data_IF_354051942788
#
_entry.id   IF_354051942788
#
_cell.length_a   1.000
_cell.length_b   1.000
_cell.length_c   1.000
_cell.angle_alpha   90.00
_cell.angle_beta   90.00
_cell.angle_gamma   90.00
#
_symmetry.space_group_name_H-M   'P 1'
#
loop_
_entity.id
_entity.type
_entity.pdbx_description
1 polymer ?
#
# COMPACT_ATOMS: atom_id res chain seq x y z
N UNK A 1 -34.18 28.06 44.51
CA UNK A 1 -32.51 28.35 44.33
C UNK A 1 -32.07 28.02 43.04
N UNK A 2 -31.68 29.13 42.68
CA UNK A 2 -30.88 29.18 41.17
C UNK A 2 -29.75 28.76 41.01
N UNK A 3 -29.23 29.03 39.53
CA UNK A 3 -27.77 27.77 39.61
C UNK A 3 -27.06 28.76 40.15
N UNK A 4 -27.39 29.93 40.06
CA UNK A 4 -25.97 31.14 40.96
C UNK A 4 -26.30 31.07 42.05
N UNK A 5 -27.22 30.98 42.89
CA UNK A 5 -27.22 30.64 44.44
C UNK A 5 -26.42 29.48 44.68
N UNK A 6 -26.25 28.53 44.26
CA UNK A 6 -25.54 26.99 43.83
C UNK A 6 -24.54 27.54 44.08
N UNK A 7 -23.33 28.25 42.92
CA UNK A 7 -22.30 28.73 42.72
C UNK A 7 -22.28 29.72 44.06
N UNK A 8 -22.77 30.25 44.15
CA UNK A 8 -22.59 31.64 45.27
C UNK A 8 -22.27 30.97 46.70
N UNK A 9 -22.71 30.23 47.02
CA UNK A 9 -22.71 29.15 48.45
C UNK A 9 -21.94 28.07 48.22
N UNK A 10 -21.29 27.89 47.34
CA UNK A 10 -20.33 26.49 46.84
C UNK A 10 -18.52 27.59 46.84
N UNK A 11 -18.63 28.56 46.47
CA UNK A 11 -17.96 30.25 46.51
C UNK A 11 -17.26 29.92 47.61
N UNK A 12 -18.49 30.47 48.46
CA UNK A 12 -18.21 30.76 50.00
C UNK A 12 -17.60 29.67 50.39
N UNK A 13 -18.22 28.38 50.47
CA UNK A 13 -18.13 27.40 51.45
C UNK A 13 -16.14 27.48 51.24
N UNK A 14 -15.71 26.74 50.14
CA UNK A 14 -14.71 26.72 49.72
C UNK A 14 -13.85 27.71 49.08
N UNK A 15 -13.87 29.30 50.11
CA UNK A 15 -13.26 30.16 49.84
C UNK A 15 -12.47 30.65 48.47
N UNK A 16 -13.57 30.32 47.44
CA UNK A 16 -12.68 30.09 46.12
C UNK A 16 -12.65 31.85 45.31
N UNK A 17 -11.71 32.42 44.95
CA UNK A 17 -11.86 33.86 44.50
C UNK A 17 -12.79 33.30 42.58
N UNK A 18 -13.74 34.86 42.44
CA UNK A 18 -14.38 35.10 41.89
C UNK A 18 -13.47 35.58 40.81
N UNK A 19 -13.45 34.83 39.96
CA UNK A 19 -12.65 34.97 38.67
C UNK A 19 -13.30 34.84 36.97
N UNK A 20 -14.29 34.28 36.99
CA UNK A 20 -15.09 33.66 35.92
C UNK A 20 -15.32 34.83 34.50
N UNK A 21 -15.27 36.18 34.98
CA UNK A 21 -15.31 37.21 34.03
C UNK A 21 -14.40 37.74 33.18
N UNK A 22 -12.75 36.99 33.61
CA UNK A 22 -11.90 37.33 32.07
C UNK A 22 -12.13 36.13 31.33
N UNK A 23 -12.30 34.95 31.15
CA UNK A 23 -12.28 33.83 30.08
C UNK A 23 -13.24 33.93 28.98
N UNK A 24 -14.16 35.55 28.84
CA UNK A 24 -14.74 35.46 27.80
C UNK A 24 -13.91 36.53 26.72
N UNK A 25 -12.94 37.43 27.37
CA UNK A 25 -12.12 38.00 26.73
C UNK A 25 -10.97 37.28 25.79
N UNK A 26 -10.66 36.42 25.91
CA UNK A 26 -9.02 35.72 25.54
C UNK A 26 -9.37 34.46 24.30
N UNK A 27 -10.95 33.76 24.03
CA UNK A 27 -11.39 33.10 22.97
C UNK A 27 -11.06 33.58 21.65
N UNK A 28 -10.18 34.77 21.29
CA UNK A 28 -10.56 34.96 19.71
C UNK A 28 -8.46 34.86 19.41
N UNK A 29 -8.36 34.44 19.44
CA UNK A 29 -6.50 34.24 18.86
C UNK A 29 -6.49 32.24 19.41
N UNK A 30 -6.35 32.23 17.92
CA UNK A 30 -5.97 30.90 17.78
C UNK A 30 -6.99 29.46 17.65
N UNK A 31 -7.67 29.70 17.81
CA UNK A 31 -8.11 28.22 16.39
C UNK A 31 -7.64 28.62 15.30
N UNK A 32 -6.85 27.53 14.85
CA UNK A 32 -6.14 27.27 13.42
C UNK A 32 -7.29 27.11 12.56
N UNK A 33 -7.68 27.81 12.11
CA UNK A 33 -8.78 27.41 10.89
C UNK A 33 -8.80 26.09 10.04
N UNK A 34 -9.33 25.16 10.10
CA UNK A 34 -9.58 23.82 9.35
C UNK A 34 -9.18 23.77 7.94
N UNK A 35 -8.16 25.08 7.16
CA UNK A 35 -8.01 25.38 6.25
C UNK A 35 -8.27 23.94 5.31
N UNK A 36 -9.28 24.06 4.26
CA UNK A 36 -9.45 22.77 3.28
C UNK A 36 -7.97 23.16 2.42
N UNK A 37 -6.94 21.96 2.60
CA UNK A 37 -5.67 21.37 1.54
C UNK A 37 -5.94 21.78 0.53
N UNK A 38 -5.55 22.12 -0.85
CA UNK A 38 -6.30 21.47 -1.87
C UNK A 38 -4.84 20.74 -2.51
N UNK A 39 -5.74 19.95 -2.92
CA UNK A 39 -4.56 18.13 -3.33
C UNK A 39 -4.33 18.51 -5.04
N UNK A 40 -3.19 18.21 -5.26
CA UNK A 40 -2.50 18.44 -6.86
C UNK A 40 -2.21 16.80 -7.12
N UNK A 41 -2.48 16.75 -8.57
CA UNK A 41 -2.38 16.12 -9.29
C UNK A 41 -0.80 15.98 -9.93
N UNK A 42 0.26 14.44 -9.93
CA UNK A 42 1.48 14.78 -10.48
C UNK A 42 0.90 14.75 -12.11
N UNK A 43 1.77 15.68 -12.97
CA UNK A 43 1.76 16.46 -14.16
C UNK A 43 2.86 16.03 -14.40
N UNK A 44 4.43 15.73 -14.21
CA UNK A 44 5.20 15.35 -14.39
C UNK A 44 5.91 14.20 -15.04
N UNK A 45 5.03 13.32 -15.62
CA UNK A 45 4.90 11.85 -16.05
C UNK A 45 6.20 11.70 -16.72
N UNK A 46 6.70 10.76 -16.84
CA UNK A 46 8.36 10.03 -17.72
C UNK A 46 7.83 8.44 -17.71
N UNK A 47 8.04 8.01 -18.86
CA UNK A 47 8.25 6.19 -18.83
C UNK A 47 9.22 5.98 -18.21
N UNK A 48 8.91 4.56 -17.49
CA UNK A 48 10.17 4.14 -16.72
C UNK A 48 10.11 2.58 -17.40
N UNK A 49 11.74 2.01 -16.99
CA UNK A 49 11.99 0.63 -17.32
C UNK A 49 12.33 0.16 -16.25
N UNK A 50 13.65 -0.51 -16.26
CA UNK A 50 13.94 -1.56 -15.29
C UNK A 50 14.62 -0.73 -13.71
N UNK A 51 13.81 -0.03 -13.22
CA UNK A 51 13.88 0.34 -12.05
C UNK A 51 13.72 -0.56 -10.99
N UNK A 52 12.38 -1.09 -11.07
CA UNK A 52 12.08 -2.17 -10.17
C UNK A 52 12.36 -3.07 -8.87
N UNK A 53 14.14 -3.26 -9.15
CA UNK A 53 14.60 -3.93 -8.48
C UNK A 53 15.13 -3.35 -7.70
N UNK A 54 15.60 -1.96 -7.86
CA UNK A 54 16.16 -0.87 -6.85
C UNK A 54 15.30 -0.44 -6.36
N UNK A 55 14.45 -0.57 -6.61
CA UNK A 55 12.45 0.28 -5.54
C UNK A 55 12.63 -1.04 -4.90
N UNK A 56 12.49 -1.65 -4.52
CA UNK A 56 12.38 -2.85 -3.88
C UNK A 56 13.43 -3.44 -3.15
N UNK A 57 14.70 -3.20 -3.31
CA UNK A 57 15.84 -3.18 -2.79
C UNK A 57 15.65 -2.29 -1.44
N UNK A 58 15.15 -1.40 -1.56
CA UNK A 58 15.14 0.19 -0.35
C UNK A 58 13.41 -0.14 0.32
N UNK A 59 12.39 -0.50 -0.45
CA UNK A 59 11.03 -0.93 -0.04
C UNK A 59 11.42 -1.56 1.29
N UNK A 60 11.72 -3.22 1.03
CA UNK A 60 12.69 -3.73 2.11
C UNK A 60 13.73 -4.17 2.45
N UNK A 61 14.61 -2.75 2.46
CA UNK A 61 16.10 -3.05 3.04
C UNK A 61 17.04 -4.42 2.76
N UNK A 62 16.75 -4.74 1.03
CA UNK A 62 17.26 -6.02 0.99
C UNK A 62 18.39 -6.44 0.56
N UNK A 63 19.42 -6.89 1.42
CA UNK A 63 20.66 -7.30 0.87
C UNK A 63 20.99 -8.03 -0.41
N UNK A 64 21.06 -7.88 -1.90
CA UNK A 64 21.35 -8.71 -2.66
C UNK A 64 22.52 -9.87 -2.01
N UNK A 65 22.03 -11.58 -2.56
CA UNK A 65 22.94 -12.69 -2.62
C UNK A 65 23.82 -12.55 -3.89
N UNK A 66 23.45 -11.88 -4.89
CA UNK A 66 24.29 -11.60 -6.34
C UNK A 66 24.63 -9.96 -6.24
N UNK A 67 25.93 -9.70 -7.06
CA UNK A 67 26.37 -8.70 -7.25
C UNK A 67 25.35 -8.21 -8.11
N UNK A 68 25.38 -6.36 -8.31
CA UNK A 68 24.02 -5.73 -8.50
C UNK A 68 24.50 -4.09 -8.45
N UNK A 69 24.42 -3.24 -9.54
CA UNK A 69 24.82 -1.80 -9.62
C UNK A 69 24.15 -1.02 -8.43
N UNK A 70 22.75 -1.60 -7.62
CA UNK A 70 22.55 -1.02 -6.47
C UNK A 70 22.93 -1.65 -4.90
N UNK A 71 23.29 -0.20 -4.71
CA UNK A 71 24.08 -0.15 -3.26
C UNK A 71 23.07 0.76 -2.12
N UNK A 72 22.99 -0.20 -1.14
CA UNK A 72 22.07 0.52 0.00
C UNK A 72 23.40 1.56 0.77
N UNK A 73 23.47 2.75 0.62
CA UNK A 73 24.22 3.77 1.31
C UNK A 73 23.24 3.55 2.89
N UNK A 74 23.80 3.17 4.10
CA UNK A 74 23.54 3.28 5.59
C UNK A 74 24.29 4.71 5.79
N UNK A 75 23.93 6.33 5.44
CA UNK A 75 24.42 7.30 5.38
C UNK A 75 23.95 7.72 6.94
N UNK A 76 24.56 7.34 7.63
CA UNK A 76 24.40 8.25 9.30
C UNK A 76 24.71 9.38 9.14
N UNK A 77 24.22 10.23 9.39
CA UNK A 77 23.94 11.70 9.06
C UNK A 77 24.13 11.90 10.67
N UNK A 78 25.24 11.78 10.96
CA UNK A 78 25.45 12.51 12.32
C UNK A 78 25.26 13.73 12.78
N UNK A 79 24.21 14.14 13.07
CA UNK A 79 23.71 15.68 13.92
C UNK A 79 24.60 16.26 14.59
N UNK A 80 25.80 17.18 14.37
CA UNK A 80 27.00 17.54 15.82
C UNK A 80 26.38 19.15 15.52
N UNK A 81 25.31 19.51 16.21
CA UNK A 81 25.42 20.45 17.10
C UNK A 81 24.74 20.12 18.69
N UNK A 82 25.02 21.12 19.58
CA UNK A 82 24.42 21.08 20.95
C UNK A 82 24.11 22.47 21.03
N UNK A 83 22.52 22.68 21.70
CA UNK A 83 22.64 23.55 23.01
C UNK A 83 20.83 23.93 23.41
N UNK A 84 20.37 24.30 24.42
CA UNK A 84 20.26 23.11 26.07
C UNK A 84 19.44 23.92 26.66
N UNK A 85 18.26 22.87 26.76
CA UNK A 85 17.67 23.08 28.56
C UNK A 85 16.27 23.27 28.19
N UNK A 86 15.30 23.48 28.74
CA UNK A 86 14.94 22.28 29.85
C UNK A 86 13.80 21.70 30.12
N UNK A 87 13.84 20.61 30.80
CA UNK A 87 12.82 19.47 31.46
C UNK A 87 11.44 19.97 31.81
N UNK A 88 10.38 19.42 31.52
CA UNK A 88 10.30 18.46 32.80
C UNK A 88 8.76 17.50 32.47
N UNK A 89 8.82 16.01 32.77
CA UNK A 89 7.81 15.47 33.11
C UNK A 89 6.11 15.86 32.75
N UNK A 90 5.42 14.99 32.57
CA UNK A 90 5.33 13.38 32.14
C UNK A 90 3.75 12.91 32.55
N UNK A 91 2.83 12.25 31.68
CA UNK A 91 2.01 11.13 32.29
C UNK A 91 0.52 12.10 32.49
N UNK A 92 -0.77 10.77 32.17
CA UNK A 92 -1.17 10.01 31.41
C UNK A 92 -2.67 10.01 31.96
N UNK A 93 -3.44 10.35 31.10
CA UNK A 93 -5.12 9.42 31.16
C UNK A 93 -6.06 10.28 32.35
N UNK A 94 -7.79 10.32 31.69
CA UNK A 94 -8.04 9.18 31.41
C UNK A 94 -9.39 9.53 30.54
N UNK A 95 -10.28 8.37 30.16
CA UNK A 95 -11.36 8.64 29.79
C UNK A 95 -12.73 9.12 29.48
N UNK A 96 -12.64 9.58 27.98
CA UNK A 96 -14.47 9.34 27.55
C UNK A 96 -15.85 9.70 28.21
N UNK A 97 -16.90 9.72 27.78
CA UNK A 97 -17.28 10.10 26.92
C UNK A 97 -18.17 10.93 26.48
N UNK A 98 -18.78 12.03 25.60
CA UNK A 98 -20.00 12.06 25.44
C UNK A 98 -20.12 12.35 23.42
N UNK A 99 -21.00 12.16 22.75
CA UNK A 99 -21.58 11.71 21.68
C UNK A 99 -22.16 12.62 20.65
N UNK A 100 -21.85 12.59 19.53
CA UNK A 100 -23.23 13.36 18.47
C UNK A 100 -23.16 12.65 17.72
N UNK A 101 -24.08 12.19 17.06
CA UNK A 101 -24.89 11.37 15.99
C UNK A 101 -25.19 12.15 14.79
N UNK A 102 -24.52 11.77 13.74
CA UNK A 102 -24.67 12.52 12.12
C UNK A 102 -25.23 10.93 11.43
N UNK A 103 -26.29 11.20 11.16
CA UNK A 103 -27.14 9.96 10.16
C UNK A 103 -26.68 10.37 9.28
N UNK A 104 -25.99 9.42 8.08
CA UNK A 104 -26.42 9.73 6.45
C UNK A 104 -26.37 8.30 6.07
N UNK A 105 -27.29 8.41 4.69
CA UNK A 105 -27.85 7.86 3.63
C UNK A 105 -26.32 7.14 3.12
N UNK A 106 -26.43 5.74 2.84
CA UNK A 106 -25.92 5.12 2.15
C UNK A 106 -26.58 5.20 0.52
N UNK A 107 -25.70 5.87 -0.59
CA UNK A 107 -26.56 5.53 -1.69
C UNK A 107 -25.88 4.50 -2.26
N UNK A 108 -26.78 3.49 -2.13
CA UNK A 108 -26.31 2.13 -2.84
C UNK A 108 -26.72 2.18 -4.36
N UNK A 109 -25.64 1.41 -5.64
CA UNK A 109 -25.95 1.74 -6.89
C UNK A 109 -27.25 0.93 -6.90
N UNK A 110 -27.49 1.02 -8.20
CA UNK A 110 -29.14 0.73 -8.53
C UNK A 110 -29.25 -1.02 -8.79
N UNK A 111 -28.05 -1.60 -8.28
CA UNK A 111 -27.91 -3.57 -8.45
C UNK A 111 -27.64 -3.65 -6.79
N UNK A 112 -27.52 -2.87 -5.86
CA UNK A 112 -27.02 -3.22 -4.56
C UNK A 112 -26.07 -3.25 -3.74
N UNK A 113 -24.95 -3.25 -4.98
CA UNK A 113 -23.58 -3.90 -4.68
C UNK A 113 -22.99 -2.67 -4.17
N UNK A 114 -21.59 -3.09 -3.32
CA UNK A 114 -20.87 -2.26 -2.95
C UNK A 114 -20.20 -1.65 -4.24
N UNK A 115 -19.26 -0.43 -4.86
CA UNK A 115 -18.74 0.25 -6.10
C UNK A 115 -16.99 -0.42 -6.37
N UNK A 116 -17.15 -0.92 -7.66
CA UNK A 116 -16.21 -1.26 -8.07
C UNK A 116 -15.66 0.25 -7.87
N UNK A 117 -13.66 -0.26 -8.16
CA UNK A 117 -12.89 1.00 -7.95
C UNK A 117 -11.99 0.63 -9.52
N UNK A 118 -12.39 1.07 -10.73
CA UNK A 118 -11.18 1.06 -11.61
C UNK A 118 -9.65 1.47 -11.27
N UNK A 119 -9.23 0.56 -11.98
CA UNK A 119 -7.54 1.35 -11.45
C UNK A 119 -7.02 1.00 -13.30
N UNK A 120 -6.43 1.77 -13.39
CA UNK A 120 -5.10 2.32 -14.56
C UNK A 120 -3.98 1.17 -14.85
N UNK A 121 -3.73 -0.14 -15.72
CA UNK A 121 -2.53 -0.23 -15.73
C UNK A 121 -1.33 0.19 -16.14
N UNK A 122 -1.01 0.89 -15.04
CA UNK A 122 1.01 1.81 -15.58
C UNK A 122 1.90 1.41 -15.86
N UNK A 123 2.19 1.92 -16.96
CA UNK A 123 3.74 1.24 -17.59
C UNK A 123 3.40 -0.28 -17.63
N UNK A 124 2.76 -1.16 -18.11
CA UNK A 124 2.85 -2.57 -18.28
C UNK A 124 3.11 -3.69 -16.68
N UNK A 125 2.13 -3.09 -16.18
CA UNK A 125 2.25 -3.66 -14.76
C UNK A 125 3.17 -3.25 -13.89
N UNK A 126 3.86 -1.86 -13.90
CA UNK A 126 4.43 -1.83 -12.91
C UNK A 126 4.03 -0.98 -11.63
N UNK A 127 2.80 -0.14 -12.19
CA UNK A 127 1.32 0.34 -11.21
C UNK A 127 -0.15 0.42 -11.32
N UNK A 128 -0.62 -0.31 -10.13
CA UNK A 128 -2.49 -0.07 -11.06
C UNK A 128 -2.77 1.45 -10.49
N UNK A 129 -3.07 2.39 -10.70
CA UNK A 129 -3.87 3.58 -10.19
C UNK A 129 -5.48 3.40 -9.95
N UNK A 130 -5.61 3.48 -8.43
CA UNK A 130 -7.17 3.76 -8.54
C UNK A 130 -7.83 4.84 -7.97
N UNK A 131 -8.76 5.53 -8.50
CA UNK A 131 -9.40 6.48 -8.18
C UNK A 131 -9.97 6.74 -6.82
N UNK A 132 -9.71 7.76 -6.11
CA UNK A 132 -9.68 8.01 -4.45
C UNK A 132 -10.37 9.40 -4.47
N UNK A 133 -11.60 9.45 -3.55
CA UNK A 133 -12.26 11.17 -3.68
C UNK A 133 -11.95 11.77 -1.84
N UNK A 134 -11.32 12.28 -1.97
CA UNK A 134 -10.76 13.40 -0.38
C UNK A 134 -11.53 14.52 -0.11
N UNK A 135 -11.82 14.85 0.62
CA UNK A 135 -12.63 15.87 1.28
C UNK A 135 -14.07 16.57 1.01
N UNK A 136 -14.36 17.66 0.83
CA UNK A 136 -15.72 18.12 0.84
C UNK A 136 -15.38 19.76 0.58
N UNK A 137 -16.01 19.70 -0.69
CA UNK A 137 -16.16 19.04 -1.95
C UNK A 137 -15.01 18.29 -2.50
N UNK A 138 -15.17 17.02 -2.95
CA UNK A 138 -14.23 15.76 -2.90
C UNK A 138 -13.48 16.34 -3.93
N UNK A 139 -12.16 16.16 -4.15
CA UNK A 139 -10.70 15.84 -4.53
C UNK A 139 -10.52 14.33 -4.92
N UNK A 140 -10.61 14.07 -6.56
CA UNK A 140 -10.30 13.26 -6.93
C UNK A 140 -8.89 12.78 -7.53
N UNK A 141 -8.07 12.06 -6.55
CA UNK A 141 -6.93 11.22 -6.97
C UNK A 141 -6.83 10.16 -7.49
N UNK A 142 -5.80 9.88 -8.66
CA UNK A 142 -5.27 8.68 -8.79
C UNK A 142 -4.19 7.90 -7.51
N UNK A 143 -4.19 6.83 -6.86
CA UNK A 143 -3.56 6.38 -5.71
C UNK A 143 -3.34 5.65 -6.79
N UNK A 144 -1.82 5.17 -5.47
CA UNK A 144 -1.48 2.98 -5.98
C UNK A 144 -1.66 2.38 -4.81
N UNK A 145 -2.89 1.28 -4.75
CA UNK A 145 -3.32 0.87 -3.99
C UNK A 145 -2.30 -0.86 -3.29
N UNK A 146 -1.43 0.01 -2.02
CA UNK A 146 -0.20 -0.73 -1.72
C UNK A 146 -0.86 -1.84 -0.38
N UNK A 147 -0.82 -3.19 -0.62
CA UNK A 147 -0.74 -4.08 0.35
C UNK A 147 0.28 -4.51 0.82
N UNK A 148 1.28 -3.95 0.54
CA UNK A 148 2.46 -3.71 1.76
C UNK A 148 2.82 -2.40 2.51
N UNK A 149 1.83 -1.35 2.43
CA UNK A 149 2.30 -1.00 3.51
C UNK A 149 1.22 -0.11 3.92
N UNK A 150 1.18 0.82 5.08
CA UNK A 150 -0.68 0.74 6.05
C UNK A 150 -0.62 2.65 5.69
N UNK A 151 0.14 3.23 5.17
CA UNK A 151 0.10 4.93 4.90
C UNK A 151 -1.11 5.43 3.87
N UNK A 152 -1.96 6.32 4.15
CA UNK A 152 -2.44 6.68 3.05
C UNK A 152 -2.25 8.45 2.86
N UNK A 153 -0.79 8.32 1.87
CA UNK A 153 0.09 9.50 1.49
C UNK A 153 -0.50 10.07 0.18
N UNK A 154 -0.32 11.36 -0.01
CA UNK A 154 -0.42 11.88 -1.26
C UNK A 154 0.44 13.53 -1.25
N UNK A 155 0.37 13.89 -2.71
CA UNK A 155 0.86 15.12 -3.07
C UNK A 155 -0.30 16.13 -2.64
N UNK A 156 0.40 17.50 -2.08
CA UNK A 156 -0.58 18.46 -1.08
C UNK A 156 0.41 19.91 -1.84
N UNK A 157 -0.37 21.00 -1.53
CA UNK A 157 0.04 21.92 -1.73
C UNK A 157 1.18 22.74 -0.72
N UNK A 158 1.64 22.12 0.21
CA UNK A 158 2.49 22.18 1.35
C UNK A 158 4.01 21.30 0.69
N UNK A 159 3.85 21.14 -0.57
CA UNK A 159 5.38 20.54 -1.16
C UNK A 159 6.27 21.76 -1.22
N UNK A 160 7.26 21.65 -1.54
CA UNK A 160 8.07 23.11 -1.70
C UNK A 160 7.52 23.52 -3.30
N UNK A 161 7.65 24.80 -3.84
CA UNK A 161 7.44 25.27 -4.86
C UNK A 161 8.10 25.20 -5.93
N UNK A 162 9.57 24.44 -5.96
CA UNK A 162 10.26 24.11 -6.59
C UNK A 162 9.95 22.57 -7.31
N UNK A 163 9.67 21.68 -6.31
CA UNK A 163 9.08 20.63 -6.25
C UNK A 163 8.08 21.02 -7.51
N UNK A 164 7.05 21.35 -7.40
CA UNK A 164 6.04 21.70 -8.05
C UNK A 164 6.52 22.25 -9.52
N UNK A 165 7.74 23.25 -9.57
CA UNK A 165 7.58 23.69 -10.92
C UNK A 165 8.72 23.49 -11.66
N UNK A 166 9.97 22.78 -11.08
CA UNK A 166 10.95 22.34 -12.24
C UNK A 166 11.35 20.84 -11.92
N UNK A 167 12.66 20.60 -12.92
CA UNK A 167 12.69 18.78 -12.64
C UNK A 167 14.51 18.86 -12.42
N UNK A 168 14.38 17.74 -11.47
CA UNK A 168 15.78 17.83 -10.86
C UNK A 168 16.41 16.16 -10.76
N UNK A 169 17.26 15.93 -10.97
CA UNK A 169 18.04 14.87 -10.72
C UNK A 169 19.22 14.46 -9.87
N UNK A 170 19.81 13.58 -8.79
CA UNK A 170 19.09 12.49 -8.81
C UNK A 170 19.36 12.18 -7.19
N UNK A 171 18.60 10.99 -6.76
CA UNK A 171 19.32 10.44 -5.41
C UNK A 171 18.28 9.79 -5.09
N UNK A 172 18.83 8.23 -5.05
CA UNK A 172 17.72 6.89 -5.14
C UNK A 172 17.27 6.71 -3.20
N UNK A 173 16.71 7.07 -2.71
CA UNK A 173 16.09 7.14 -1.24
C UNK A 173 14.81 7.45 -0.65
N UNK A 174 13.96 6.52 -1.14
CA UNK A 174 12.49 7.03 -1.00
C UNK A 174 11.69 7.21 0.09
N UNK A 175 11.36 8.38 0.32
CA UNK A 175 10.55 8.71 1.60
C UNK A 175 9.75 9.86 1.03
N UNK A 176 8.66 9.63 1.70
CA UNK A 176 7.35 10.81 1.99
C UNK A 176 7.29 11.54 3.61
N UNK A 177 7.39 12.64 3.95
CA UNK A 177 7.45 12.95 5.15
C UNK A 177 6.64 14.35 5.14
N UNK A 178 5.81 14.53 5.68
CA UNK A 178 5.21 16.13 6.23
C UNK A 178 4.20 15.66 7.89
N UNK A 179 2.58 16.22 7.29
CA UNK A 179 1.80 16.53 8.34
C UNK A 179 0.53 15.81 7.86
N UNK A 180 0.02 15.29 9.25
CA UNK A 180 -1.13 14.30 8.96
C UNK A 180 -2.71 15.53 9.21
N UNK A 181 -3.38 15.09 8.59
CA UNK A 181 -4.82 16.14 8.51
C UNK A 181 -6.06 14.64 8.88
N UNK A 182 -6.84 15.06 9.32
CA UNK A 182 -7.94 13.90 9.14
C UNK A 182 -9.22 14.31 8.36
N UNK A 183 -9.72 13.35 7.07
CA UNK A 183 -11.09 14.59 6.41
C UNK A 183 -11.61 13.00 5.98
N UNK A 184 -12.96 12.87 5.06
CA UNK A 184 -13.98 11.98 4.55
C UNK A 184 -13.00 11.42 3.45
N UNK A 185 -12.23 10.30 3.04
CA UNK A 185 -11.77 9.31 2.54
C UNK A 185 -13.23 8.36 1.67
N UNK A 186 -13.33 8.20 0.14
CA UNK A 186 -14.19 7.74 -0.28
C UNK A 186 -13.63 7.16 -1.29
N UNK A 187 -14.01 5.66 -1.77
CA UNK A 187 -13.53 4.00 -2.24
C UNK A 187 -14.76 3.22 -2.40
N UNK A 188 -14.87 2.88 -3.58
CA UNK A 188 -15.51 2.38 -4.01
C UNK A 188 -17.00 1.99 -3.47
N UNK A 189 -17.79 3.59 -3.62
CA UNK A 189 -18.91 4.18 -2.98
C UNK A 189 -18.80 3.93 -1.76
N UNK A 190 -17.60 3.38 -0.82
CA UNK A 190 -18.16 3.91 0.62
C UNK A 190 -17.28 5.12 1.01
N UNK A 191 -17.93 5.66 2.14
CA UNK A 191 -17.21 6.61 3.06
C UNK A 191 -16.61 6.41 4.15
N UNK A 192 -15.50 7.09 4.02
CA UNK A 192 -14.41 6.54 5.22
C UNK A 192 -14.34 7.96 5.72
N UNK A 193 -14.71 8.21 7.01
CA UNK A 193 -15.44 9.26 7.90
C UNK A 193 -14.17 9.35 9.11
N UNK A 194 -13.41 10.66 8.92
CA UNK A 194 -12.31 10.91 9.81
C UNK A 194 -10.82 10.53 9.38
N UNK A 195 -10.86 9.76 8.39
CA UNK A 195 -9.38 8.76 7.94
C UNK A 195 -8.27 9.49 8.12
N UNK A 196 -7.23 9.25 8.62
CA UNK A 196 -6.11 10.19 8.45
C UNK A 196 -5.31 10.01 7.64
N UNK A 197 -4.96 11.51 6.98
CA UNK A 197 -4.73 12.04 5.35
C UNK A 197 -3.11 12.09 5.66
N UNK A 198 -2.16 11.96 5.02
CA UNK A 198 -0.61 11.89 4.94
C UNK A 198 -0.17 12.95 4.39
N UNK A 199 -0.28 14.61 4.49
CA UNK A 199 0.09 15.10 3.79
C UNK A 199 1.80 15.45 3.56
N UNK A 200 2.48 14.91 2.05
CA UNK A 200 3.46 15.22 1.89
C UNK A 200 3.83 16.37 1.54
N UNK A 201 5.47 16.77 2.54
CA UNK A 201 5.83 18.24 2.79
C UNK A 201 7.12 17.51 2.24
N UNK A 202 7.52 16.53 2.13
CA UNK A 202 8.87 16.09 0.74
C UNK A 202 8.20 15.07 0.19
N UNK A 203 9.14 14.65 -1.02
CA UNK A 203 8.67 13.32 -1.65
C UNK A 203 9.74 13.29 -2.53
N UNK A 204 10.50 11.82 -2.25
CA UNK A 204 11.51 11.37 -3.21
C UNK A 204 11.75 11.40 -5.10
N UNK A 205 12.70 11.70 -5.64
CA UNK A 205 12.95 11.65 -7.27
C UNK A 205 11.67 10.29 -7.61
N UNK A 206 11.60 9.28 -7.03
CA UNK A 206 10.94 7.98 -7.43
C UNK A 206 9.67 8.28 -7.84
N UNK A 207 9.18 9.20 -6.99
CA UNK A 207 7.53 9.88 -6.87
C UNK A 207 7.31 10.36 -7.65
N UNK A 208 8.16 11.69 -7.83
CA UNK A 208 8.41 12.65 -8.46
C UNK A 208 7.87 12.18 -10.07
N UNK A 209 8.12 10.94 -10.60
CA UNK A 209 8.00 10.24 -11.82
C UNK A 209 7.32 9.55 -11.96
N UNK A 210 6.56 8.73 -11.11
CA UNK A 210 5.48 7.93 -10.84
C UNK A 210 3.93 8.83 -11.72
N UNK A 211 3.34 7.76 -12.16
CA UNK A 211 1.74 8.51 -12.38
C UNK A 211 0.91 8.80 -11.67
N UNK A 212 0.97 8.03 -10.26
CA UNK A 212 0.34 8.30 -8.94
C UNK A 212 0.70 9.82 -8.42
N UNK A 213 -0.38 9.86 -7.98
CA UNK A 213 -1.08 11.16 -6.99
C UNK A 213 -0.40 10.90 -5.43
N UNK A 214 -0.26 9.33 -5.16
CA UNK A 214 0.82 9.42 -3.91
C UNK A 214 -0.06 7.84 -3.47
N UNK A 215 0.14 7.03 -1.88
CA UNK A 215 -0.29 5.27 -2.21
C UNK A 215 -1.57 5.90 -1.05
N UNK A 216 -2.20 4.38 -1.56
CA UNK A 216 -3.49 4.30 -0.55
C UNK A 216 -2.75 2.60 -0.01
N UNK A 217 -2.13 2.69 1.75
CA UNK A 217 -1.90 1.34 2.44
C UNK A 217 -2.95 0.57 2.28
N UNK A 218 -2.81 -0.46 2.33
CA UNK A 218 -3.78 -1.77 2.15
C UNK A 218 -3.40 -2.60 3.17
N UNK A 219 -2.44 -2.90 3.58
CA UNK A 219 -1.27 -3.60 5.34
C UNK A 219 -2.58 -3.35 6.22
N UNK A 220 -1.69 -3.99 7.16
CA UNK A 220 -2.41 -4.01 8.80
C UNK A 220 -1.68 -2.76 9.59
N UNK A 221 -2.40 -1.77 10.39
CA UNK A 221 -2.39 -0.64 10.67
C UNK A 221 -1.16 -0.75 11.59
N UNK A 222 -0.99 -1.62 12.11
CA UNK A 222 0.38 -2.22 13.09
C UNK A 222 1.80 -1.40 12.62
N UNK A 223 1.78 -1.54 11.16
CA UNK A 223 3.12 -0.60 10.35
C UNK A 223 2.84 0.62 9.63
N UNK A 224 1.71 1.34 10.07
CA UNK A 224 1.61 2.41 9.70
C UNK A 224 2.73 3.61 10.11
N UNK A 225 3.51 4.57 9.79
CA UNK A 225 4.51 5.32 10.01
C UNK A 225 3.88 6.58 10.90
N UNK A 226 2.94 6.94 11.46
CA UNK A 226 2.54 8.03 11.65
C UNK A 226 2.58 7.95 13.36
N UNK A 227 3.24 9.12 13.93
CA UNK A 227 4.00 9.84 15.44
C UNK A 227 3.02 10.62 15.92
N UNK A 228 2.53 10.18 17.36
CA UNK A 228 3.53 9.54 18.26
C UNK A 228 3.07 7.92 18.21
N UNK A 229 1.99 7.63 17.51
CA UNK A 229 1.14 6.11 17.36
C UNK A 229 0.87 6.45 15.78
N UNK A 230 1.00 5.06 15.49
CA UNK A 230 0.35 4.22 14.46
C UNK A 230 -1.47 4.63 14.15
N UNK A 231 -1.99 5.40 12.78
CA UNK A 231 -3.06 5.26 12.86
C UNK A 231 -3.96 4.62 11.78
N UNK A 232 -4.69 4.02 11.75
CA UNK A 232 -5.73 3.50 11.35
C UNK A 232 -5.91 3.32 9.70
N UNK A 233 -6.02 1.91 8.67
CA UNK A 233 -5.64 2.13 7.40
C UNK A 233 -7.60 2.65 6.97
N UNK A 234 -7.63 2.98 5.84
CA UNK A 234 -8.83 2.95 4.95
C UNK A 234 -9.69 1.43 5.32
N UNK A 235 -9.14 0.05 5.34
CA UNK A 235 -9.95 -0.91 5.24
C UNK A 235 -10.06 -0.86 7.17
N UNK A 236 -9.50 -0.82 7.92
CA UNK A 236 -9.67 -0.39 9.49
C UNK A 236 -10.60 0.37 9.69
N UNK A 237 -10.66 1.33 9.52
CA UNK A 237 -11.77 2.73 9.28
C UNK A 237 -13.34 1.96 8.78
N UNK A 238 -13.02 1.32 7.53
CA UNK A 238 -14.52 0.91 7.31
C UNK A 238 -15.07 -0.16 8.22
N UNK A 239 -14.04 -0.84 8.46
CA UNK A 239 -14.41 -2.00 9.40
C UNK A 239 -15.26 -1.58 10.63
N UNK A 240 -14.11 -0.76 11.23
CA UNK A 240 -14.89 -0.05 12.71
C UNK A 240 -16.17 0.87 12.56
N UNK A 241 -15.90 1.64 11.53
CA UNK A 241 -17.45 2.29 11.60
C UNK A 241 -18.95 1.69 11.62
N UNK A 242 -18.92 0.45 11.49
CA UNK A 242 -20.30 -0.64 12.25
C UNK A 242 -21.04 -0.70 10.65
N UNK A 243 -20.77 -0.01 9.67
CA UNK A 243 -21.98 -0.52 8.51
C UNK A 243 -21.45 -1.05 7.64
N UNK A 244 -20.02 -2.18 8.11
CA UNK A 244 -19.79 -3.21 7.17
C UNK A 244 -19.80 -4.79 8.10
N UNK A 245 -20.60 -5.66 7.17
CA UNK A 245 -20.78 -6.78 8.49
C UNK A 245 -19.94 -7.68 8.32
N UNK A 246 -19.31 -8.93 8.53
CA UNK A 246 -18.38 -9.54 9.21
C UNK A 246 -17.29 -10.24 7.77
N UNK A 247 -18.26 -10.66 6.52
CA UNK A 247 -18.41 -10.97 5.49
C UNK A 247 -18.27 -10.34 4.40
N UNK A 248 -18.14 -8.86 4.88
CA UNK A 248 -18.24 -8.09 3.58
C UNK A 248 -16.67 -6.92 4.34
N UNK A 249 -15.88 -7.42 5.58
CA UNK A 249 -14.16 -6.97 5.66
C UNK A 249 -13.65 -7.43 4.92
N UNK A 250 -13.87 -7.45 3.33
CA UNK A 250 -12.63 -7.71 2.72
C UNK A 250 -12.32 -6.45 1.32
N UNK A 251 -11.98 -6.59 0.63
CA UNK A 251 -11.01 -5.95 -0.96
C UNK A 251 -11.05 -7.16 -1.43
N UNK A 252 -11.13 -7.15 -2.71
CA UNK A 252 -10.41 -7.79 -3.77
C UNK A 252 -9.19 -6.85 -4.96
N UNK A 253 -8.74 -7.65 -5.41
CA UNK A 253 -7.61 -6.83 -6.64
C UNK A 253 -8.18 -7.93 -7.98
N UNK A 254 -8.47 -7.19 -8.87
CA UNK A 254 -7.99 -7.82 -10.50
C UNK A 254 -7.24 -7.03 -11.20
N UNK A 255 -5.85 -7.69 -11.54
CA UNK A 255 -4.65 -7.17 -11.72
C UNK A 255 -4.47 -7.87 -12.76
N UNK A 256 -4.08 -6.98 -14.50
CA UNK A 256 -4.08 -7.53 -15.25
C UNK A 256 -3.17 -6.73 -16.30
N UNK A 257 -2.50 -7.22 -17.50
CA UNK A 257 -1.96 -6.30 -18.61
C UNK A 257 -2.61 -6.87 -19.78
N UNK A 258 -3.48 -7.80 -19.41
CA UNK A 258 -4.12 -8.37 -20.82
C UNK A 258 -5.39 -7.54 -21.61
N UNK A 259 -5.56 -7.28 -22.55
CA UNK A 259 -6.82 -6.21 -23.13
C UNK A 259 -7.62 -7.96 -23.45
N UNK A 260 -8.24 -8.40 -22.23
CA UNK A 260 -9.12 -9.43 -22.28
C UNK A 260 -10.35 -8.96 -22.35
N UNK A 261 -10.65 -7.57 -21.85
CA UNK A 261 -12.43 -7.32 -21.83
C UNK A 261 -12.48 -6.82 -20.64
N UNK A 262 -11.41 -7.28 -20.12
CA UNK A 262 -11.70 -6.63 -17.76
C UNK A 262 -10.88 -5.53 -17.53
N UNK A 263 -11.12 -4.39 -17.41
CA UNK A 263 -9.79 -3.72 -16.86
C UNK A 263 -9.79 -4.30 -15.23
N UNK A 264 -8.48 -3.55 -15.15
CA UNK A 264 -7.79 -4.01 -13.91
C UNK A 264 -8.92 -3.62 -12.69
N UNK A 265 -9.07 -3.90 -11.58
CA UNK A 265 -9.84 -3.39 -10.73
C UNK A 265 -9.82 -3.54 -9.29
N UNK A 266 -10.11 -3.01 -7.97
CA UNK A 266 -10.74 -3.20 -6.69
C UNK A 266 -11.94 -3.53 -6.62
N UNK A 267 -12.67 -4.14 -5.71
CA UNK A 267 -13.66 -3.99 -4.61
C UNK A 267 -13.60 -4.07 -3.78
N UNK A 268 -14.47 -3.36 -3.03
CA UNK A 268 -14.70 -3.07 -1.48
C UNK A 268 -15.45 -3.87 -1.14
N UNK A 269 -15.82 -4.78 0.06
CA UNK A 269 -17.03 -5.33 0.68
C UNK A 269 -17.66 -6.40 0.22
N UNK A 270 -17.27 -6.88 -1.19
CA UNK A 270 -17.87 -8.23 -1.87
C UNK A 270 -16.82 -8.57 -3.04
N UNK A 271 -16.95 -9.97 -2.78
CA UNK A 271 -16.49 -10.50 -4.54
C UNK A 271 -17.09 -10.72 -5.38
N UNK A 272 -16.57 -10.60 -6.33
CA UNK A 272 -17.49 -10.61 -7.81
C UNK A 272 -17.65 -11.60 -8.21
N UNK A 273 -19.21 -12.05 -7.95
CA UNK A 273 -19.11 -13.58 -9.10
C UNK A 273 -18.73 -13.59 -10.05
N UNK A 274 -18.78 -12.62 -10.99
CA UNK A 274 -18.55 -12.88 -12.69
C UNK A 274 -17.24 -13.81 -12.54
N UNK A 275 -16.36 -12.69 -11.46
CA UNK A 275 -14.46 -13.10 -11.77
C UNK A 275 -14.20 -14.44 -10.99
N UNK A 276 -15.35 -15.12 -10.46
CA UNK A 276 -14.92 -16.22 -9.48
C UNK A 276 -15.69 -17.36 -10.89
N UNK A 277 -16.49 -16.69 -11.57
CA UNK A 277 -17.49 -17.83 -12.23
C UNK A 277 -16.31 -19.35 -12.76
N UNK A 278 -17.00 -20.56 -12.86
CA UNK A 278 -16.45 -21.56 -12.75
C UNK A 278 -14.87 -21.71 -12.05
N UNK A 279 -14.34 -20.83 -11.26
CA UNK A 279 -13.41 -21.18 -9.94
C UNK A 279 -13.85 -21.73 -8.22
N UNK A 280 -13.64 -21.77 -7.85
CA UNK A 280 -13.23 -22.49 -6.55
C UNK A 280 -12.10 -21.20 -5.73
N UNK A 281 -12.69 -20.50 -4.99
CA UNK A 281 -11.75 -19.77 -3.92
C UNK A 281 -11.00 -20.50 -2.91
N UNK A 282 -9.62 -20.52 -3.09
CA UNK A 282 -8.70 -21.19 -2.49
C UNK A 282 -8.16 -20.23 -1.57
N UNK A 283 -8.29 -20.01 -0.13
CA UNK A 283 -8.17 -19.74 1.36
C UNK A 283 -6.92 -20.38 2.00
N UNK A 284 -5.82 -18.96 2.20
CA UNK A 284 -5.10 -19.42 2.86
C UNK A 284 -4.49 -18.74 3.92
N UNK A 285 -4.76 -19.38 5.53
CA UNK A 285 -4.67 -18.37 6.49
C UNK A 285 -3.70 -16.74 6.65
N UNK A 286 -3.87 -15.59 6.91
CA UNK A 286 -3.03 -14.87 7.07
C UNK A 286 -2.00 -14.71 8.51
N UNK A 287 -0.97 -14.72 8.48
CA UNK A 287 -0.14 -13.72 9.50
C UNK A 287 0.40 -12.60 9.52
N UNK A 288 -0.61 -12.21 10.37
CA UNK A 288 -0.91 -10.80 10.24
C UNK A 288 0.28 -9.72 11.19
N UNK A 289 1.11 -10.99 11.79
CA UNK A 289 1.83 -10.61 13.43
C UNK A 289 2.96 -9.21 12.98
N UNK A 290 3.77 -9.33 11.68
CA UNK A 290 4.06 -8.38 10.75
C UNK A 290 4.06 -7.28 10.42
N UNK A 291 2.52 -6.86 10.54
CA UNK A 291 1.55 -6.17 9.38
C UNK A 291 1.39 -6.31 8.35
N UNK A 292 2.14 -7.40 7.61
CA UNK A 292 2.03 -8.03 6.08
C UNK A 292 0.72 -8.93 5.77
N UNK A 293 0.00 -8.69 4.53
CA UNK A 293 -0.44 -10.20 3.87
C UNK A 293 0.55 -11.42 4.03
N UNK A 294 0.81 -11.95 5.24
CA UNK A 294 1.85 -12.88 5.53
C UNK A 294 1.15 -14.13 5.04
N UNK A 295 1.65 -15.20 4.09
CA UNK A 295 0.91 -16.76 3.90
C UNK A 295 2.03 -17.82 3.75
N UNK A 296 1.88 -18.62 4.59
CA UNK A 296 2.36 -20.24 3.96
C UNK A 296 3.16 -20.50 2.82
N UNK A 297 4.11 -20.17 2.03
CA UNK A 297 4.52 -20.98 0.97
C UNK A 297 5.93 -22.02 0.85
N UNK A 298 5.24 -23.33 1.03
CA UNK A 298 6.57 -23.91 1.60
C UNK A 298 6.63 -25.06 0.36
N UNK A 299 6.13 -24.52 -0.88
CA UNK A 299 6.67 -25.13 -1.92
C UNK A 299 6.82 -24.19 -3.04
N UNK A 300 7.53 -24.46 -4.26
CA UNK A 300 7.27 -24.28 -5.58
C UNK A 300 7.81 -25.41 -6.55
N UNK A 301 7.41 -25.56 -7.88
CA UNK A 301 7.70 -26.39 -9.04
C UNK A 301 8.09 -25.55 -10.18
N UNK A 302 9.38 -26.05 -10.78
CA UNK A 302 10.06 -25.15 -12.06
C UNK A 302 9.44 -27.09 -12.82
N UNK A 303 8.49 -26.42 -13.98
CA UNK A 303 8.09 -27.69 -14.92
C UNK A 303 7.55 -29.02 -13.93
N UNK A 304 8.33 -30.29 -13.84
CA UNK A 304 7.72 -31.54 -13.01
C UNK A 304 8.53 -31.34 -11.65
N UNK A 305 9.14 -30.72 -11.49
CA UNK A 305 10.82 -30.52 -10.30
C UNK A 305 9.81 -29.76 -9.41
N UNK A 306 9.07 -30.40 -8.31
CA UNK A 306 8.67 -30.03 -6.71
C UNK A 306 10.07 -29.49 -6.16
N UNK A 307 10.45 -28.08 -5.48
CA UNK A 307 11.20 -27.88 -4.32
C UNK A 307 10.19 -27.73 -3.49
N UNK A 308 11.01 -28.33 -1.95
CA UNK A 308 10.65 -28.00 -0.88
C UNK A 308 11.17 -26.87 -0.06
N UNK A 309 10.36 -26.05 0.34
CA UNK A 309 10.83 -24.58 0.88
C UNK A 309 9.98 -24.58 2.57
N UNK A 310 10.73 -25.18 3.48
CA UNK A 310 10.40 -25.22 4.95
C UNK A 310 10.33 -23.83 5.80
N UNK A 311 9.31 -23.96 6.03
CA UNK A 311 8.92 -22.65 6.70
C UNK A 311 9.22 -21.48 6.18
N UNK A 312 9.42 -21.44 4.69
CA UNK A 312 9.11 -20.26 3.90
C UNK A 312 7.78 -19.52 3.49
N UNK A 313 7.59 -18.54 3.85
CA UNK A 313 6.14 -17.74 3.77
C UNK A 313 6.77 -16.76 2.42
N UNK A 314 5.36 -15.88 2.23
CA UNK A 314 5.52 -14.97 1.18
C UNK A 314 4.44 -13.78 1.72
N UNK A 315 4.71 -12.45 1.12
CA UNK A 315 3.77 -11.42 1.33
C UNK A 315 2.74 -11.11 0.09
N UNK A 316 1.50 -10.90 -0.07
CA UNK A 316 1.00 -10.68 -0.97
C UNK A 316 0.78 -9.08 -1.38
N UNK A 317 1.25 -8.48 -2.28
CA UNK A 317 2.03 -7.15 -2.21
C UNK A 317 1.54 -6.29 -3.55
N UNK A 318 0.41 -5.55 -3.85
CA UNK A 318 -0.03 -5.06 -5.08
C UNK A 318 0.72 -3.91 -5.07
N UNK A 319 1.42 -2.96 -4.58
CA UNK A 319 2.23 -2.50 -4.20
C UNK A 319 3.74 -2.69 -4.82
N UNK A 320 3.89 -3.33 -5.22
CA UNK A 320 5.09 -4.39 -5.56
C UNK A 320 5.15 -4.69 -7.25
N UNK A 321 5.77 -4.56 -8.27
CA UNK A 321 5.82 -4.94 -9.30
C UNK A 321 6.25 -6.40 -9.72
N UNK A 322 7.38 -6.79 -8.87
CA UNK A 322 7.84 -8.15 -9.43
C UNK A 322 7.89 -9.07 -8.43
N UNK A 323 7.80 -9.98 -8.44
CA UNK A 323 8.13 -11.10 -7.26
C UNK A 323 9.30 -11.77 -6.86
N UNK A 324 10.06 -11.49 -5.92
CA UNK A 324 10.80 -11.73 -5.14
C UNK A 324 10.73 -13.09 -4.55
N UNK A 325 11.14 -13.79 -5.24
CA UNK A 325 11.43 -15.22 -4.97
C UNK A 325 13.02 -15.86 -3.95
N UNK A 326 12.68 -17.00 -3.29
CA UNK A 326 13.44 -17.56 -2.56
C UNK A 326 14.88 -18.06 -3.83
N UNK A 327 16.30 -18.04 -3.74
CA UNK A 327 17.33 -17.82 -4.27
C UNK A 327 17.19 -19.59 -4.83
N UNK A 328 16.49 -20.23 -4.85
CA UNK A 328 16.34 -21.86 -5.14
C UNK A 328 15.70 -21.77 -5.94
N UNK A 329 14.73 -21.00 -6.02
CA UNK A 329 13.49 -21.07 -6.81
C UNK A 329 13.38 -19.97 -7.83
N UNK A 330 14.28 -19.46 -7.65
CA UNK A 330 14.60 -18.03 -8.63
C UNK A 330 15.95 -18.95 -9.77
N UNK A 331 16.91 -19.32 -9.00
CA UNK A 331 17.92 -19.90 -9.77
C UNK A 331 17.46 -21.10 -10.80
N UNK A 332 16.82 -21.85 -10.11
CA UNK A 332 16.19 -23.28 -10.79
C UNK A 332 14.93 -22.71 -11.94
N UNK A 333 14.73 -21.46 -11.69
CA UNK A 333 13.70 -21.20 -13.05
C UNK A 333 14.87 -20.88 -13.90
N UNK A 334 15.77 -20.03 -13.85
CA UNK A 334 16.65 -19.03 -15.19
C UNK A 334 17.75 -20.37 -15.40
N UNK A 335 17.81 -21.63 -14.46
CA UNK A 335 18.64 -22.65 -15.49
C UNK A 335 17.06 -23.40 -16.11
N UNK A 336 16.54 -23.33 -16.24
CA UNK A 336 15.28 -23.65 -17.15
C UNK A 336 15.25 -22.91 -18.50
N UNK A 337 15.61 -21.82 -18.14
CA UNK A 337 15.32 -20.63 -19.32
C UNK A 337 16.62 -20.75 -20.41
N UNK A 338 16.60 -21.15 -21.45
CA UNK A 338 17.55 -21.13 -22.73
C UNK A 338 18.34 -19.68 -22.93
N UNK A 339 19.59 -19.93 -22.33
CA UNK A 339 20.64 -18.79 -22.80
C UNK A 339 20.37 -17.67 -21.16
N UNK A 340 19.56 -17.61 -20.10
CA UNK A 340 19.12 -16.89 -19.94
C UNK A 340 21.12 -16.49 -19.01
N UNK A 341 20.72 -15.63 -17.91
CA UNK A 341 22.15 -15.24 -16.96
C UNK A 341 21.16 -13.88 -15.97
N UNK A 342 21.78 -14.02 -14.90
CA UNK A 342 22.14 -13.37 -14.43
C UNK A 342 23.07 -12.11 -14.74
N UNK A 343 22.47 -10.69 -14.74
CA UNK A 343 22.93 -9.20 -15.41
C UNK A 343 23.23 -8.12 -14.71
N UNK A 344 24.71 -8.27 -13.63
CA UNK A 344 25.47 -7.29 -12.75
C UNK A 344 24.65 -5.97 -13.03
N UNK A 345 24.51 -5.47 -14.56
CA UNK A 345 24.57 -4.06 -15.20
C UNK A 345 23.17 -3.65 -14.77
N UNK A 346 22.19 -4.86 -14.87
CA UNK A 346 20.63 -4.83 -15.00
C UNK A 346 20.36 -4.95 -13.51
N UNK A 347 20.71 -5.52 -12.36
CA UNK A 347 20.48 -5.98 -10.96
C UNK A 347 19.81 -6.73 -11.09
N UNK A 348 19.40 -7.86 -12.17
CA UNK A 348 18.81 -9.42 -12.21
C UNK A 348 18.79 -10.57 -12.98
N UNK A 349 18.09 -11.12 -12.85
CA UNK A 349 18.26 -12.08 -14.71
C UNK A 349 17.53 -11.35 -15.26
N UNK A 350 18.02 -11.86 -16.49
CA UNK A 350 17.30 -11.79 -17.54
C UNK A 350 17.87 -12.65 -18.85
N UNK A 351 17.10 -12.61 -19.75
CA UNK A 351 16.61 -13.87 -20.78
C UNK A 351 16.60 -13.63 -22.57
N UNK A 352 16.98 -14.14 -23.20
CA UNK A 352 17.15 -13.48 -24.72
C UNK A 352 15.26 -13.14 -25.06
N UNK A 353 15.53 -12.19 -25.53
CA UNK A 353 13.58 -11.65 -26.25
C UNK A 353 13.32 -12.37 -27.49
N UNK A 354 14.00 -13.10 -28.22
CA UNK A 354 13.92 -14.13 -28.56
C UNK A 354 13.42 -15.74 -28.64
N UNK A 355 13.46 -16.02 -27.24
CA UNK A 355 13.31 -17.22 -26.25
C UNK A 355 11.26 -17.17 -26.57
N UNK A 356 10.83 -18.39 -26.89
CA UNK A 356 9.76 -18.60 -27.25
C UNK A 356 8.66 -18.91 -26.08
N UNK A 357 7.59 -18.57 -26.17
CA UNK A 357 6.61 -18.83 -25.01
C UNK A 357 6.81 -20.39 -24.53
N UNK A 358 6.55 -21.59 -25.76
CA UNK A 358 7.00 -22.86 -25.35
C UNK A 358 8.44 -23.23 -24.92
N UNK A 359 9.21 -22.09 -24.69
CA UNK A 359 10.65 -22.97 -23.84
C UNK A 359 10.85 -21.99 -22.75
N UNK A 360 9.49 -21.38 -22.19
CA UNK A 360 9.17 -20.53 -20.80
C UNK A 360 8.75 -22.30 -20.06
N UNK A 361 9.36 -22.18 -18.47
CA UNK A 361 8.69 -23.39 -18.17
C UNK A 361 8.02 -22.97 -17.11
N UNK A 362 7.09 -24.71 -16.82
CA UNK A 362 5.68 -24.22 -15.80
C UNK A 362 6.33 -23.67 -14.48
N UNK A 363 6.04 -22.54 -14.11
CA UNK A 363 6.14 -22.05 -13.13
C UNK A 363 5.15 -22.03 -12.30
N UNK A 364 5.02 -22.52 -10.84
CA UNK A 364 4.45 -22.95 -9.54
C UNK A 364 4.92 -22.53 -8.45
N UNK A 365 3.55 -21.77 -8.04
CA UNK A 365 4.43 -21.20 -5.99
C UNK A 365 3.18 -21.48 -5.27
N UNK A 366 3.48 -21.78 -4.00
CA UNK A 366 1.92 -22.45 -3.25
C UNK A 366 1.95 -21.25 -2.45
N UNK A 367 0.45 -21.40 -2.29
CA UNK A 367 -0.39 -20.10 -1.16
C UNK A 367 -1.22 -20.71 -0.44
N UNK A 368 -0.60 -21.02 0.36
CA UNK A 368 -0.89 -22.11 1.41
C UNK A 368 -0.68 -23.36 1.46
N UNK A 369 -1.52 -24.00 1.07
CA UNK A 369 -1.63 -25.77 0.40
C UNK A 369 -1.88 -25.53 -1.10
N UNK A 370 -2.28 -24.64 -1.50
CA UNK A 370 -2.65 -24.56 -2.72
C UNK A 370 -1.87 -24.03 -3.98
N UNK A 371 -1.29 -24.39 -5.26
CA UNK A 371 -0.85 -23.75 -6.14
C UNK A 371 -1.05 -22.66 -6.80
N UNK A 372 -0.65 -21.59 -6.92
CA UNK A 372 -1.01 -20.48 -8.38
C UNK A 372 0.05 -21.52 -9.53
N UNK A 373 -0.48 -21.46 -10.33
CA UNK A 373 0.22 -21.43 -11.63
C UNK A 373 0.39 -20.08 -12.63
N UNK A 374 1.68 -19.80 -12.81
CA UNK A 374 2.32 -18.27 -13.13
C UNK A 374 2.06 -18.48 -14.95
N UNK A 375 1.21 -17.61 -15.43
CA UNK A 375 1.76 -17.66 -16.79
C UNK A 375 2.83 -17.12 -17.78
N UNK A 376 3.54 -18.21 -18.73
CA UNK A 376 4.59 -18.16 -19.16
C UNK A 376 5.13 -16.74 -19.80
N UNK A 377 4.10 -15.40 -19.87
CA UNK A 377 4.30 -14.41 -20.68
C UNK A 377 4.49 -13.16 -19.27
N UNK A 378 3.97 -13.75 -17.75
CA UNK A 378 4.43 -12.79 -17.06
C UNK A 378 5.91 -13.07 -16.13
N UNK A 379 6.41 -14.16 -16.95
CA UNK A 379 7.61 -15.02 -16.39
C UNK A 379 8.83 -13.93 -16.89
N UNK A 380 8.76 -12.94 -18.15
CA UNK A 380 9.04 -11.53 -18.60
C UNK A 380 8.49 -10.31 -17.88
N UNK A 381 9.29 -8.98 -17.50
CA UNK A 381 8.58 -7.76 -17.03
C UNK A 381 8.80 -6.69 -18.17
N UNK A 382 9.84 -6.66 -18.75
CA UNK A 382 10.13 -5.61 -19.78
C UNK A 382 11.21 -5.83 -20.70
N UNK A 383 11.16 -5.59 -21.64
CA UNK A 383 12.01 -5.47 -23.16
C UNK A 383 13.28 -4.47 -23.00
N UNK A 384 14.02 -4.72 -22.53
CA UNK A 384 15.88 -4.10 -22.41
C UNK A 384 15.65 -3.15 -23.74
N UNK A 385 15.57 -3.61 -24.87
CA UNK A 385 15.33 -3.18 -26.18
C UNK A 385 17.11 -3.06 -26.72
N UNK A 386 17.60 -4.06 -26.08
CA UNK A 386 19.31 -4.62 -26.75
C UNK A 386 19.25 -6.13 -26.50
N UNK A 387 17.65 -6.98 -27.03
CA UNK A 387 17.65 -8.56 -27.47
C UNK A 387 17.73 -9.09 -26.20
N UNK A 388 17.17 -8.40 -24.85
CA UNK A 388 17.10 -9.26 -23.99
C UNK A 388 15.76 -9.06 -23.35
N UNK A 389 14.97 -9.81 -22.14
CA UNK A 389 14.21 -9.41 -21.76
C UNK A 389 14.41 -9.38 -20.19
N UNK A 390 13.76 -8.32 -19.11
CA UNK A 390 13.96 -8.32 -17.72
C UNK A 390 12.73 -9.54 -17.09
N UNK A 391 13.26 -10.67 -16.36
CA UNK A 391 12.57 -10.90 -15.94
C UNK A 391 11.48 -10.86 -14.36
N UNK A 392 10.51 -10.83 -14.86
CA UNK A 392 9.34 -10.39 -13.31
C UNK A 392 9.81 -11.56 -11.82
N UNK A 393 10.44 -12.31 -12.15
CA UNK A 393 10.87 -12.50 -11.03
C UNK A 393 12.98 -12.78 -10.74
N UNK A 394 12.96 -12.20 -9.41
CA UNK A 394 13.92 -11.72 -8.71
C UNK A 394 14.42 -12.86 -7.25
N UNK A 395 15.47 -12.78 -7.35
CA UNK A 395 15.97 -13.23 -6.03
C UNK A 395 15.11 -12.24 -4.81
N UNK A 396 14.87 -12.41 -3.70
CA UNK A 396 14.51 -11.55 -2.66
C UNK A 396 15.84 -11.45 -1.56
N UNK A 397 17.12 -12.00 -1.86
CA UNK A 397 18.37 -12.01 -0.99
C UNK A 397 18.19 -12.17 -0.06
N UNK A 398 18.89 -11.86 0.64
CA UNK A 398 18.60 -11.93 2.75
C UNK A 398 17.70 -11.83 3.17
N UNK A 399 16.13 -11.43 2.54
CA UNK A 399 14.67 -11.58 3.18
C UNK A 399 14.17 -12.70 3.79
N UNK A 400 13.91 -12.80 5.13
CA UNK A 400 13.34 -13.77 5.59
C UNK A 400 11.72 -14.45 4.99
N UNK A 401 11.44 -13.71 3.70
CA UNK A 401 9.84 -14.42 3.30
C UNK A 401 10.28 -13.45 1.81
N UNK A 402 8.95 -13.93 0.62
CA UNK A 402 9.22 -13.64 -0.62
C UNK A 402 8.06 -12.60 -0.64
N UNK A 403 8.14 -12.06 -2.17
CA UNK A 403 7.22 -10.48 -2.06
C UNK A 403 5.94 -11.24 -3.22
N UNK A 404 4.83 -11.61 -3.58
CA UNK A 404 4.22 -12.37 -4.53
C UNK A 404 3.61 -10.66 -4.59
N UNK A 405 4.48 -10.11 -5.90
CA UNK A 405 3.99 -8.94 -6.42
C UNK A 405 3.19 -8.77 -7.56
N UNK A 406 2.93 -8.01 -8.45
CA UNK A 406 1.98 -8.07 -9.68
C UNK A 406 2.41 -9.05 -10.44
N UNK A 407 3.65 -9.92 -10.60
CA UNK A 407 4.45 -10.98 -11.39
C UNK A 407 3.58 -11.79 -11.49
N UNK A 408 3.07 -12.26 -9.80
CA UNK A 408 2.13 -13.34 -9.49
C UNK A 408 0.63 -12.77 -9.47
N UNK A 409 0.35 -11.60 -8.35
CA UNK A 409 -1.55 -11.23 -8.34
C UNK A 409 -1.85 -11.10 -9.70
N UNK A 410 -1.46 -10.88 -10.73
CA UNK A 410 -1.95 -11.03 -12.39
C UNK A 410 -2.06 -12.50 -12.74
N UNK A 411 -2.23 -13.35 -12.29
CA UNK A 411 -2.21 -14.86 -12.68
C UNK A 411 -3.60 -15.21 -11.50
N UNK A 412 -3.76 -14.55 -10.88
CA UNK A 412 -4.83 -14.66 -9.63
C UNK A 412 -5.91 -13.81 -9.42
N UNK A 413 -7.28 -13.40 -9.48
CA UNK A 413 -8.24 -12.88 -8.73
C UNK A 413 -8.23 -12.71 -7.13
N UNK A 414 -7.57 -11.98 -6.92
CA UNK A 414 -7.31 -12.24 -5.34
C UNK A 414 -7.75 -11.41 -4.11
N UNK A 415 -8.74 -12.16 -3.26
CA UNK A 415 -9.47 -11.64 -2.18
C UNK A 415 -8.81 -11.38 -0.92
N UNK A 416 -8.49 -10.17 -0.33
CA UNK A 416 -8.24 -9.52 0.93
C UNK A 416 -9.16 -10.12 2.09
N UNK A 417 -9.13 -10.69 2.94
CA UNK A 417 -10.59 -11.00 3.80
C UNK A 417 -9.94 -10.88 5.23
N UNK A 418 -9.62 -9.48 5.72
CA UNK A 418 -9.43 -8.97 6.98
C UNK A 418 -10.32 -9.45 8.64
N UNK A 419 -11.27 -8.98 7.81
CA UNK A 419 -12.93 -9.93 9.07
C UNK A 419 -12.28 -11.24 9.47
N UNK A 420 -11.80 -12.00 8.33
CA UNK A 420 -11.15 -13.61 8.54
C UNK A 420 -10.25 -13.82 8.58
N UNK A 421 -8.90 -12.88 8.66
CA UNK A 421 -7.58 -13.13 8.61
C UNK A 421 -6.91 -14.35 7.42
N UNK A 422 -7.57 -14.15 6.68
CA UNK A 422 -7.28 -15.24 5.24
C UNK A 422 -6.84 -14.29 3.86
N UNK A 423 -6.11 -14.90 3.38
CA UNK A 423 -5.65 -14.69 1.74
C UNK A 423 -6.67 -15.37 1.01
N UNK A 424 -8.01 -15.27 -0.23
CA UNK A 424 -8.37 -16.13 -1.04
C UNK A 424 -7.94 -15.76 -2.35
N UNK A 425 -8.30 -16.85 -3.01
CA UNK A 425 -7.80 -16.29 -5.04
C UNK A 425 -8.55 -17.55 -5.31
N UNK A 426 -8.62 -17.04 -6.85
CA UNK A 426 -9.03 -18.10 -8.26
C UNK A 426 -7.87 -17.80 -9.10
N UNK A 427 -7.67 -18.68 -9.37
CA UNK A 427 -6.86 -18.89 -10.70
C UNK A 427 -7.57 -18.43 -12.17
N UNK A 428 -6.97 -17.36 -12.64
CA UNK A 428 -7.03 -16.60 -13.85
C UNK A 428 -7.13 -18.10 -14.85
N UNK A 429 -7.98 -18.46 -15.90
CA UNK A 429 -8.26 -19.20 -16.56
C UNK A 429 -7.79 -18.92 -18.18
N UNK A 430 -7.24 -17.85 -18.69
CA UNK A 430 -6.86 -17.21 -19.59
C UNK A 430 -5.43 -17.52 -19.69
N UNK A 431 -4.47 -18.83 -19.26
CA UNK A 431 -3.48 -19.14 -19.42
C UNK A 431 -3.00 -20.36 -20.84
#
# INVERSE_FOLDING_TARGET
MTLEDIKTAYQQKHHLPGTYEKMAAHTHAHVQENKQIKLIKNTKFVRHGTKDPGQLMRKYEITPTLDTPFTIIHDVVEDISRSHKLLSKMHIGTHEPEKHAVMRMQKRDTSGKLGDVPAEDVQNDSEYLASVDIGTPPQTLSLNFDTGSSDLWMYSTKLPKETLKESIQYGDGSTAKGCVGTDTVRIGGLSVEGQAVELAENVSDSFIKSQGDGLCGLAFGTINTVKPSPVHTPVENMMMQGDVAREQQLFTAYLTNRIDGVPPCYTFGYIDDALVAGGTINYAPVDSSRGFWQIKSEKASINTQTLSLPSQTAIMDTGTTLAMIDDTTCKALYDNIPNSKYSPTDGGYIYPSTTPRSALPVLKLWIGENAVTIDPDDIGFADLGNGWVFGGFQSRGNLGFSIFGGSVLKSVYAVFDQGQKRFGFVQKVDL
#
